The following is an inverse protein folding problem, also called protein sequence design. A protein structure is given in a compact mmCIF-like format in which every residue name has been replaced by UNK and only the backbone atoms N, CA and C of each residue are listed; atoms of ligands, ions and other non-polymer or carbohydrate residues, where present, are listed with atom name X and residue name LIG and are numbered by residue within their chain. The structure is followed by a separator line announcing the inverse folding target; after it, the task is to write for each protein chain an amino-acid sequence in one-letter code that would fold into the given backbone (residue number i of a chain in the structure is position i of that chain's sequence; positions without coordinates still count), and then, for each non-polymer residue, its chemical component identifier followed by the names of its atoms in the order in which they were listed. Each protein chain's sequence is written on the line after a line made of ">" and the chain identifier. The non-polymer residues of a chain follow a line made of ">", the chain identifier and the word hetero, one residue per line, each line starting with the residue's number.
data_IF_815007217032
#
_entry.id   IF_815007217032
#
_cell.length_a   1.000
_cell.length_b   1.000
_cell.length_c   1.000
_cell.angle_alpha   90.00
_cell.angle_beta   90.00
_cell.angle_gamma   90.00
#
_symmetry.space_group_name_H-M   'P 1'
#
loop_
_entity.id
_entity.type
_entity.pdbx_description
1 polymer ?
#
# COMPACT_ATOMS: atom_id res chain seq x y z
N UNK A 1 17.62 25.95 -2.53
CA UNK A 1 16.45 25.27 -1.72
C UNK A 1 15.00 25.99 -1.81
N UNK A 2 14.22 26.11 -2.89
CA UNK A 2 12.78 26.53 -2.75
C UNK A 2 11.73 25.51 -2.28
N UNK A 3 11.55 25.29 -1.15
CA UNK A 3 10.30 24.85 -0.95
C UNK A 3 9.52 26.03 0.07
N UNK A 4 8.35 26.23 -0.69
CA UNK A 4 7.24 26.33 0.21
C UNK A 4 6.26 25.56 -0.84
N UNK A 5 6.66 24.20 -0.67
CA UNK A 5 5.40 23.54 -1.00
C UNK A 5 4.18 23.43 0.39
N UNK A 6 3.06 23.59 0.15
CA UNK A 6 2.53 23.74 1.27
C UNK A 6 2.23 22.49 2.25
N UNK A 7 3.01 22.92 3.25
CA UNK A 7 3.13 21.58 3.99
C UNK A 7 1.99 20.88 3.92
N UNK A 8 1.85 19.66 3.41
CA UNK A 8 0.76 18.83 3.70
C UNK A 8 1.05 18.04 5.01
N UNK A 9 0.07 18.03 5.84
CA UNK A 9 -0.15 17.85 7.08
C UNK A 9 -1.13 16.40 6.92
N UNK A 10 -2.11 16.26 6.37
CA UNK A 10 -2.64 15.39 6.20
C UNK A 10 -3.18 14.96 4.24
N UNK A 11 -3.51 13.66 4.62
CA UNK A 11 -3.62 12.98 3.25
C UNK A 11 -4.96 14.07 2.40
N UNK A 12 -6.04 14.69 3.25
CA UNK A 12 -6.78 15.24 2.47
C UNK A 12 -6.37 16.38 2.21
N UNK A 13 -5.53 16.73 2.29
CA UNK A 13 -4.60 18.31 1.37
C UNK A 13 -4.22 17.68 -0.12
N UNK A 14 -3.60 16.20 0.20
CA UNK A 14 -2.45 15.70 -0.99
C UNK A 14 -3.52 15.66 -2.54
N UNK A 15 -2.65 15.60 -3.53
CA UNK A 15 -3.13 15.60 -4.97
C UNK A 15 -4.19 14.33 -4.92
N UNK A 16 -3.40 13.05 -4.12
CA UNK A 16 -4.75 11.74 -4.52
C UNK A 16 -5.69 11.82 -4.16
N UNK A 17 -5.73 12.61 -2.51
CA UNK A 17 -7.22 12.96 -2.46
C UNK A 17 -8.12 13.84 -3.22
N UNK A 18 -7.26 15.10 -3.62
CA UNK A 18 -8.21 16.27 -4.44
C UNK A 18 -8.84 15.59 -5.84
N UNK A 19 -7.87 14.29 -6.58
CA UNK A 19 -7.72 14.07 -7.83
C UNK A 19 -8.88 12.67 -7.68
N UNK A 20 -8.96 11.69 -6.64
CA UNK A 20 -10.10 10.99 -6.70
C UNK A 20 -11.12 11.04 -6.88
N UNK A 21 -11.93 10.26 -8.47
CA UNK A 21 -13.12 10.38 -8.89
C UNK A 21 -14.23 9.16 -8.25
N UNK A 22 -15.32 9.91 -8.25
CA UNK A 22 -16.41 9.10 -7.84
C UNK A 22 -17.53 8.88 -9.38
N UNK A 23 -17.01 7.69 -10.08
CA UNK A 23 -17.63 7.48 -10.78
C UNK A 23 -18.98 7.25 -10.88
N UNK A 24 -19.89 7.08 -9.75
CA UNK A 24 -21.02 6.43 -9.26
C UNK A 24 -22.14 7.17 -8.88
N UNK A 25 -21.32 8.85 -8.88
CA UNK A 25 -22.15 10.12 -8.37
C UNK A 25 -23.57 10.14 -8.93
N UNK A 26 -24.19 10.66 -9.10
CA UNK A 26 -25.49 11.19 -9.53
C UNK A 26 -25.23 12.41 -9.55
N UNK A 27 -25.31 13.48 -10.32
CA UNK A 27 -25.07 14.53 -10.40
C UNK A 27 -25.98 15.24 -9.55
N UNK A 28 -27.45 15.22 -9.58
CA UNK A 28 -28.52 15.71 -9.05
C UNK A 28 -28.46 14.68 -7.52
N UNK A 29 -27.81 14.21 -6.71
CA UNK A 29 -28.08 13.61 -5.46
C UNK A 29 -27.91 14.41 -4.55
N UNK A 30 -28.12 14.63 -3.65
CA UNK A 30 -27.61 15.78 -2.83
C UNK A 30 -28.07 14.68 -1.33
N UNK A 31 -26.91 15.79 -0.35
CA UNK A 31 -26.58 14.97 0.41
C UNK A 31 -26.65 13.38 0.86
N UNK A 32 -25.49 13.14 -0.25
CA UNK A 32 -24.77 11.99 0.29
C UNK A 32 -23.44 11.92 1.23
N UNK A 33 -23.08 10.83 1.39
CA UNK A 33 -21.64 10.75 2.43
C UNK A 33 -20.48 10.33 1.00
N UNK A 34 -19.49 10.62 1.23
CA UNK A 34 -18.34 10.09 0.56
C UNK A 34 -17.56 9.85 1.64
N UNK A 35 -17.16 8.59 1.64
CA UNK A 35 -15.88 8.07 2.86
C UNK A 35 -15.03 7.17 1.84
N UNK A 36 -13.41 7.40 2.81
CA UNK A 36 -12.17 6.97 1.86
C UNK A 36 -11.54 6.66 3.18
N UNK A 37 -11.46 5.31 2.76
CA UNK A 37 -10.70 4.41 3.99
C UNK A 37 -8.84 4.12 3.31
N UNK A 38 -8.42 4.12 4.17
CA UNK A 38 -7.09 3.57 4.27
C UNK A 38 -6.98 1.94 4.30
N UNK A 39 -6.15 1.66 3.46
CA UNK A 39 -6.20 -0.13 3.68
C UNK A 39 -4.50 -0.22 4.02
N UNK A 40 -4.20 -0.78 5.36
CA UNK A 40 -2.77 -1.43 5.92
C UNK A 40 -2.85 -2.76 5.82
N UNK A 41 -1.82 -3.00 5.35
CA UNK A 41 -1.37 -4.56 4.94
C UNK A 41 -0.02 -4.68 5.56
N UNK A 42 0.27 -5.15 6.62
CA UNK A 42 1.79 -5.80 7.32
C UNK A 42 1.61 -7.04 7.75
N UNK A 43 2.62 -7.80 7.69
CA UNK A 43 2.46 -8.96 8.59
C UNK A 43 4.19 -8.84 9.57
N UNK A 44 4.22 -9.22 10.75
CA UNK A 44 5.23 -9.06 11.65
C UNK A 44 5.71 -10.68 12.38
N UNK A 45 6.81 -10.52 13.18
CA UNK A 45 6.58 -11.84 14.51
C UNK A 45 6.09 -11.88 15.26
N UNK A 46 4.84 -12.70 15.81
CA UNK A 46 3.88 -12.20 16.87
C UNK A 46 4.84 -12.39 17.78
N UNK A 47 6.02 -13.40 17.79
CA UNK A 47 7.14 -13.48 19.25
C UNK A 47 8.15 -12.42 19.27
N UNK A 48 7.86 -11.46 18.45
CA UNK A 48 9.07 -10.52 18.34
C UNK A 48 10.34 -10.64 17.47
N UNK A 49 11.22 -10.04 17.74
CA UNK A 49 12.41 -10.39 16.94
C UNK A 49 13.62 -10.82 18.09
N UNK A 50 13.42 -11.65 18.40
CA UNK A 50 14.55 -12.47 19.69
C UNK A 50 15.27 -13.22 18.30
N UNK A 51 16.59 -13.56 18.49
CA UNK A 51 17.95 -13.91 17.66
C UNK A 51 17.96 -15.23 17.75
N UNK A 52 17.17 -16.21 19.12
CA UNK A 52 16.85 -17.17 18.94
C UNK A 52 15.67 -17.86 18.96
N UNK A 53 14.74 -16.58 18.74
CA UNK A 53 13.37 -17.20 18.09
C UNK A 53 12.78 -17.85 16.73
N UNK A 54 11.71 -18.48 17.36
CA UNK A 54 11.03 -19.08 15.96
C UNK A 54 11.21 -18.07 15.12
N UNK A 55 10.77 -18.19 13.56
CA UNK A 55 10.68 -17.08 12.72
C UNK A 55 9.12 -17.74 12.41
N UNK A 56 8.54 -17.02 12.92
CA UNK A 56 6.92 -16.57 12.91
C UNK A 56 6.49 -15.62 11.69
N UNK A 57 5.69 -15.48 11.08
CA UNK A 57 5.05 -14.27 10.07
C UNK A 57 3.68 -14.40 10.00
N UNK A 58 2.81 -13.40 11.11
CA UNK A 58 1.60 -12.99 10.64
C UNK A 58 1.32 -11.98 10.19
N UNK A 59 0.19 -11.76 9.73
CA UNK A 59 -0.60 -10.06 9.34
C UNK A 59 -1.42 -9.96 9.35
N UNK A 60 -2.11 -8.91 9.47
CA UNK A 60 -3.29 -8.27 9.25
C UNK A 60 -3.81 -7.50 8.37
N UNK A 61 -5.22 -7.23 7.98
CA UNK A 61 -5.36 -5.78 7.14
C UNK A 61 -6.57 -5.45 7.95
N UNK A 62 -5.72 -4.10 7.80
CA UNK A 62 -6.79 -2.90 8.68
C UNK A 62 -6.92 -1.88 7.71
N UNK A 63 -8.30 -1.79 8.07
CA UNK A 63 -9.00 -0.11 7.49
C UNK A 63 -8.69 0.53 8.29
N UNK A 64 -9.32 2.20 7.81
CA UNK A 64 -9.15 3.44 9.07
C UNK A 64 -10.02 4.27 7.86
N UNK A 65 -10.65 4.80 8.79
CA UNK A 65 -11.63 5.72 8.04
C UNK A 65 -10.70 6.92 7.75
N UNK A 66 -10.61 7.57 6.70
CA UNK A 66 -10.01 9.25 6.53
C UNK A 66 -10.52 10.39 6.44
N UNK A 67 -12.21 10.12 6.78
CA UNK A 67 -12.97 11.13 7.27
C UNK A 67 -12.69 11.62 8.61
N UNK A 68 -12.40 10.82 9.11
CA UNK A 68 -12.44 11.51 10.87
C UNK A 68 -10.78 12.70 10.68
N UNK A 69 -10.68 13.06 11.73
CA UNK A 69 -9.67 14.00 12.22
C UNK A 69 -8.77 13.05 12.18
N UNK A 70 -6.97 13.62 11.82
CA UNK A 70 -5.71 13.26 11.74
C UNK A 70 -5.80 12.47 13.16
N UNK A 71 -5.82 12.51 14.09
CA UNK A 71 -5.92 12.74 15.00
C UNK A 71 -6.19 11.39 16.21
N UNK A 72 -7.58 10.98 15.26
CA UNK A 72 -8.46 9.54 15.18
C UNK A 72 -7.78 8.47 13.97
N UNK A 73 -7.25 8.76 12.86
CA UNK A 73 -7.48 8.05 11.98
C UNK A 73 -6.77 6.56 11.96
N UNK A 74 -5.90 6.36 13.32
CA UNK A 74 -4.98 5.36 13.68
C UNK A 74 -5.38 4.63 14.86
N UNK A 75 -6.03 5.22 15.88
CA UNK A 75 -6.37 5.17 17.49
C UNK A 75 -7.14 3.74 17.04
N UNK A 76 -6.91 2.64 18.02
CA UNK A 76 -7.42 1.15 17.94
C UNK A 76 -8.77 1.49 17.79
N UNK A 77 -9.76 2.18 18.51
CA UNK A 77 -11.02 1.91 18.57
C UNK A 77 -11.69 2.52 17.26
N UNK A 78 -10.83 3.51 16.19
CA UNK A 78 -11.26 3.84 14.84
C UNK A 78 -10.25 2.94 13.88
N UNK A 79 -9.61 1.92 14.41
CA UNK A 79 -9.20 0.90 13.24
C UNK A 79 -10.35 -0.49 12.86
N UNK A 80 -10.58 -0.89 11.85
CA UNK A 80 -11.65 -2.03 11.63
C UNK A 80 -10.14 -3.02 11.14
N UNK A 81 -9.97 -4.21 11.96
CA UNK A 81 -9.25 -5.10 11.23
C UNK A 81 -10.13 -5.90 10.62
N UNK A 82 -9.81 -5.58 9.20
CA UNK A 82 -10.55 -6.55 8.01
C UNK A 82 -10.24 -8.29 7.88
N UNK A 83 -9.15 -8.68 8.21
CA UNK A 83 -8.66 -9.65 7.69
C UNK A 83 -7.30 -10.12 8.37
N UNK A 84 -6.90 -11.64 9.16
CA UNK A 84 -5.94 -11.61 9.31
C UNK A 84 -5.17 -13.00 8.32
N UNK A 85 -3.90 -12.73 8.16
CA UNK A 85 -3.60 -13.22 7.28
C UNK A 85 -2.44 -14.35 8.15
N UNK A 86 -2.64 -15.79 7.85
CA UNK A 86 -2.16 -16.52 8.57
C UNK A 86 -0.58 -16.83 8.32
N UNK A 87 0.39 -17.14 9.20
CA UNK A 87 1.27 -17.50 9.40
C UNK A 87 1.87 -18.81 8.81
N UNK A 88 3.03 -19.47 8.97
CA UNK A 88 3.63 -19.46 9.84
C UNK A 88 4.61 -17.95 8.99
N UNK A 89 4.50 -18.26 7.51
CA UNK A 89 5.21 -17.20 6.68
C UNK A 89 4.47 -16.15 5.78
N UNK A 90 5.32 -15.11 5.45
CA UNK A 90 4.21 -14.21 4.60
C UNK A 90 3.99 -14.77 3.69
N UNK A 91 2.47 -13.92 3.12
CA UNK A 91 1.81 -14.66 1.87
C UNK A 91 2.91 -14.06 0.67
N UNK A 92 2.68 -14.99 -0.49
CA UNK A 92 3.53 -15.00 -0.95
C UNK A 92 2.31 -14.04 -2.38
N UNK A 93 2.75 -13.99 -4.05
CA UNK A 93 1.90 -12.84 -4.80
C UNK A 93 0.61 -13.28 -4.67
N UNK A 94 0.12 -14.64 -5.19
CA UNK A 94 -1.05 -15.46 -5.40
C UNK A 94 -1.74 -15.61 -3.74
N UNK A 95 -0.94 -15.35 -2.76
CA UNK A 95 -2.07 -15.64 -1.43
C UNK A 95 -2.45 -14.49 -1.08
N UNK A 96 -1.59 -13.55 -1.10
CA UNK A 96 -2.00 -12.07 -0.79
C UNK A 96 -3.11 -11.59 -1.57
N UNK A 97 -3.34 -12.21 -3.07
CA UNK A 97 -4.01 -11.77 -3.95
C UNK A 97 -5.16 -12.30 -3.50
N UNK A 98 -5.65 -13.85 -3.48
CA UNK A 98 -6.74 -14.08 -2.67
C UNK A 98 -6.97 -13.82 -1.38
N UNK A 99 -6.03 -12.89 -0.71
CA UNK A 99 -6.84 -12.64 0.87
C UNK A 99 -7.22 -11.33 0.92
N UNK A 100 -6.42 -10.44 -0.35
CA UNK A 100 -7.42 -9.42 -0.71
C UNK A 100 -8.65 -9.59 -1.50
N UNK A 101 -9.59 -10.37 -2.36
CA UNK A 101 -9.72 -10.40 -3.05
C UNK A 101 -11.36 -9.89 -2.97
N UNK A 102 -11.62 -11.05 -1.56
CA UNK A 102 -12.84 -10.30 -1.14
C UNK A 102 -13.23 -8.54 -0.64
N UNK A 103 -12.11 -8.28 0.21
CA UNK A 103 -12.32 -6.61 0.36
C UNK A 103 -12.60 -6.00 -1.15
N UNK A 104 -11.85 -6.40 -2.32
CA UNK A 104 -11.96 -5.96 -3.50
C UNK A 104 -13.43 -5.87 -3.61
N UNK A 105 -14.21 -7.15 -3.58
CA UNK A 105 -15.39 -7.16 -3.96
C UNK A 105 -16.43 -6.29 -2.94
N UNK A 106 -16.28 -6.52 -2.15
CA UNK A 106 -16.98 -5.12 -1.34
C UNK A 106 -16.78 -3.98 -1.26
N UNK A 107 -15.45 -3.64 -1.95
CA UNK A 107 -15.36 -1.82 -2.44
C UNK A 107 -15.89 -1.87 -3.64
N UNK A 108 -16.19 -3.13 -4.37
CA UNK A 108 -16.50 -3.03 -5.82
C UNK A 108 -18.42 -2.88 -5.74
N UNK A 109 -18.89 -3.28 -4.34
CA UNK A 109 -20.66 -2.82 -4.43
C UNK A 109 -20.36 -1.94 -3.60
N UNK A 110 -19.45 -1.22 -2.97
CA UNK A 110 -19.77 -0.02 -1.89
C UNK A 110 -19.83 1.71 -2.42
N UNK A 111 -18.46 1.49 -3.78
CA UNK A 111 -18.53 2.49 -4.66
C UNK A 111 -19.81 2.78 -5.73
N UNK A 112 -20.92 1.76 -6.01
CA UNK A 112 -22.07 2.04 -6.37
C UNK A 112 -22.91 2.82 -5.05
N UNK A 113 -22.66 3.54 -3.90
CA UNK A 113 -23.07 3.30 -2.83
C UNK A 113 -24.31 2.86 -2.37
N UNK A 114 -24.49 3.16 -0.93
CA UNK A 114 -25.88 2.04 -0.51
C UNK A 114 -26.43 3.22 0.32
N UNK A 115 -27.59 2.76 1.14
CA UNK A 115 -28.73 3.55 1.79
C UNK A 115 -28.12 3.61 3.40
N UNK A 116 -28.25 4.52 4.02
CA UNK A 116 -28.03 4.05 5.62
C UNK A 116 -28.70 4.82 6.36
N UNK A 117 -29.33 4.11 6.97
CA UNK A 117 -30.65 5.00 7.83
C UNK A 117 -30.28 4.78 9.56
N UNK A 118 -30.75 6.48 9.51
CA UNK A 118 -29.96 6.82 11.16
C UNK A 118 -31.38 7.25 11.80
N UNK A 119 -31.42 7.45 12.77
CA UNK A 119 -32.81 8.77 13.78
C UNK A 119 -32.60 10.26 12.98
N UNK A 120 -31.66 10.97 12.81
CA UNK A 120 -31.48 11.76 12.03
C UNK A 120 -31.65 11.93 10.75
N UNK A 121 -31.39 10.52 10.38
CA UNK A 121 -31.76 10.24 8.38
C UNK A 121 -32.74 9.02 8.13
N UNK A 122 -33.90 9.33 8.15
CA UNK A 122 -35.02 8.31 8.50
C UNK A 122 -35.23 8.07 7.22
N UNK A 123 -35.00 9.12 6.29
CA UNK A 123 -35.46 8.77 4.72
C UNK A 123 -34.06 8.14 4.18
N UNK A 124 -33.13 7.50 4.87
CA UNK A 124 -31.97 7.10 4.30
C UNK A 124 -30.68 8.14 3.97
N UNK A 125 -29.39 7.81 3.85
CA UNK A 125 -28.25 8.68 3.31
C UNK A 125 -28.03 7.67 2.30
N UNK A 126 -27.59 8.05 1.52
CA UNK A 126 -26.97 7.49 -0.03
C UNK A 126 -24.93 7.41 0.76
N UNK A 127 -24.68 6.58 1.11
CA UNK A 127 -23.10 6.23 1.44
C UNK A 127 -22.01 5.83 -0.16
N UNK A 128 -21.21 6.41 -0.31
CA UNK A 128 -20.29 5.39 -1.38
C UNK A 128 -18.68 5.51 -0.36
N UNK A 129 -18.10 4.67 -0.90
CA UNK A 129 -16.70 4.10 -0.08
C UNK A 129 -16.04 4.00 -1.18
N UNK A 130 -14.96 4.38 -1.37
CA UNK A 130 -13.56 4.54 -2.08
C UNK A 130 -12.08 4.00 -1.16
N UNK A 131 -11.12 3.28 -1.40
CA UNK A 131 -10.14 3.34 -0.58
C UNK A 131 -8.92 3.80 -1.69
N UNK A 132 -8.12 4.85 -0.07
CA UNK A 132 -7.11 5.38 -0.51
C UNK A 132 -6.52 5.80 0.85
N UNK A 133 -5.14 5.57 1.03
CA UNK A 133 -4.19 4.92 0.14
C UNK A 133 -4.10 3.66 0.64
N UNK A 134 -3.06 2.34 -0.07
CA UNK A 134 -2.39 1.35 0.42
C UNK A 134 -1.47 1.64 1.54
N UNK A 135 -1.22 1.45 2.68
CA UNK A 135 -0.26 2.02 2.96
C UNK A 135 0.19 0.48 4.00
N UNK A 136 1.39 0.46 3.87
CA UNK A 136 2.48 -0.89 3.96
C UNK A 136 4.21 -0.42 3.88
N UNK A 137 4.67 -1.28 4.48
CA UNK A 137 6.42 -1.25 4.33
C UNK A 137 6.45 -1.93 2.98
N UNK A 138 7.72 -1.65 2.36
CA UNK A 138 7.73 -1.80 0.77
C UNK A 138 7.74 -3.20 0.06
N UNK A 139 8.05 -4.37 1.03
CA UNK A 139 7.91 -5.36 0.29
C UNK A 139 5.68 -6.22 0.74
N UNK A 140 5.95 -5.97 1.48
CA UNK A 140 4.15 -5.87 1.92
C UNK A 140 3.40 -5.02 0.34
N UNK A 141 4.25 -3.58 0.66
CA UNK A 141 3.87 -2.81 -0.47
C UNK A 141 3.09 -3.36 -1.78
N UNK A 142 4.72 -3.68 -2.40
CA UNK A 142 5.14 -4.14 -3.27
C UNK A 142 4.20 -5.92 -3.93
N UNK A 143 4.30 -6.39 -2.92
CA UNK A 143 2.69 -7.84 -2.98
C UNK A 143 1.45 -7.35 -2.97
N UNK A 144 0.89 -6.25 -2.56
CA UNK A 144 -0.55 -5.25 -2.49
C UNK A 144 -0.92 -4.96 -3.52
N UNK A 145 0.29 -4.29 -3.96
CA UNK A 145 -0.16 -3.23 -5.01
C UNK A 145 0.41 -4.05 -6.52
N UNK A 146 0.76 -4.74 -6.65
CA UNK A 146 1.21 -5.24 -8.18
C UNK A 146 2.30 -4.88 -8.63
N UNK A 147 3.48 -4.46 -7.50
CA UNK A 147 5.20 -4.12 -7.91
C UNK A 147 5.92 -5.67 -7.60
N UNK A 148 7.07 -5.61 -8.48
CA UNK A 148 8.22 -6.44 -8.55
C UNK A 148 8.65 -6.42 -6.82
N UNK A 149 9.83 -7.34 -6.68
CA UNK A 149 10.48 -7.08 -5.16
C UNK A 149 11.21 -6.27 -5.52
N UNK A 150 12.07 -6.23 -4.25
CA UNK A 150 12.89 -4.64 -4.11
C UNK A 150 14.19 -5.60 -5.04
N UNK A 151 14.64 -6.45 -5.19
CA UNK A 151 15.73 -6.80 -5.79
C UNK A 151 15.29 -7.18 -7.50
N UNK A 152 13.94 -6.33 -7.97
CA UNK A 152 13.85 -6.48 -9.45
C UNK A 152 14.31 -5.79 -10.11
N UNK A 153 14.70 -5.93 -11.58
CA UNK A 153 15.62 -4.86 -12.13
C UNK A 153 14.82 -3.73 -12.12
N UNK A 154 13.56 -3.46 -12.56
CA UNK A 154 12.84 -1.83 -12.24
C UNK A 154 12.31 -2.06 -10.22
N UNK A 155 12.32 -2.14 -9.93
CA UNK A 155 11.93 -2.42 -8.43
C UNK A 155 11.27 -1.21 -7.63
N UNK A 156 11.47 0.61 -8.02
CA UNK A 156 10.51 1.42 -7.62
C UNK A 156 9.35 1.48 -8.09
N UNK A 157 8.09 2.07 -7.10
CA UNK A 157 6.65 2.34 -7.73
C UNK A 157 6.37 3.38 -7.91
N UNK A 158 7.25 4.23 -7.58
CA UNK A 158 6.97 5.56 -8.30
C UNK A 158 7.73 5.91 -9.70
N UNK A 159 9.00 5.47 -9.78
CA UNK A 159 9.82 5.82 -10.98
C UNK A 159 10.43 4.51 -11.72
N UNK A 160 11.29 4.74 -12.62
CA UNK A 160 11.83 3.53 -13.88
C UNK A 160 13.33 4.01 -13.32
N UNK A 161 13.68 2.91 -12.20
CA UNK A 161 14.91 3.35 -11.46
C UNK A 161 15.28 1.65 -11.60
N UNK A 162 16.66 1.40 -12.39
CA UNK A 162 17.38 0.19 -12.55
C UNK A 162 18.01 -0.40 -11.43
N UNK A 163 18.28 -1.44 -10.98
CA UNK A 163 19.04 -1.96 -9.65
C UNK A 163 20.28 -1.96 -9.99
N UNK A 164 20.57 -1.76 -11.12
CA UNK A 164 21.96 -1.77 -11.77
C UNK A 164 22.33 -0.07 -11.12
N UNK A 165 21.67 0.90 -11.18
CA UNK A 165 22.41 1.76 -11.16
C UNK A 165 22.14 2.24 -9.23
N UNK A 166 21.33 1.38 -8.69
CA UNK A 166 20.43 1.91 -7.29
C UNK A 166 22.07 3.10 -6.33
N UNK A 167 23.11 2.20 -6.90
CA UNK A 167 24.52 3.08 -6.23
C UNK A 167 24.58 4.62 -6.58
N UNK A 168 24.29 5.06 -7.63
CA UNK A 168 23.79 6.25 -7.95
C UNK A 168 22.96 7.35 -7.02
N UNK A 169 21.98 6.49 -6.62
CA UNK A 169 20.92 7.41 -5.80
C UNK A 169 20.24 8.32 -6.33
N UNK A 170 19.91 7.91 -8.16
CA UNK A 170 19.36 8.78 -8.48
C UNK A 170 17.99 8.64 -9.01
N UNK A 171 17.09 9.27 -9.12
CA UNK A 171 15.17 9.38 -9.55
C UNK A 171 15.43 9.13 -10.31
N UNK A 172 14.76 7.88 -11.24
CA UNK A 172 14.77 7.67 -12.38
C UNK A 172 13.28 8.29 -13.07
N UNK A 173 13.09 8.48 -14.52
CA UNK A 173 11.66 8.96 -14.73
C UNK A 173 10.64 8.26 -14.33
N UNK A 174 10.03 9.60 -13.41
CA UNK A 174 8.25 9.37 -13.05
C UNK A 174 8.04 8.35 -13.83
N UNK A 175 7.04 7.12 -13.45
CA UNK A 175 6.14 6.18 -13.94
C UNK A 175 4.89 6.81 -14.15
N UNK A 176 4.05 6.96 -15.21
CA UNK A 176 2.80 7.38 -15.94
C UNK A 176 1.84 6.14 -14.77
N UNK A 177 0.45 6.31 -14.68
CA UNK A 177 -0.65 5.65 -14.00
C UNK A 177 -1.05 4.55 -15.40
N UNK A 178 -0.70 5.29 -16.75
CA UNK A 178 -1.36 4.41 -17.54
C UNK A 178 -0.45 3.35 -18.29
N UNK A 179 1.21 3.45 -17.58
CA UNK A 179 1.90 2.44 -18.10
C UNK A 179 1.88 1.61 -17.23
N UNK A 180 1.53 1.31 -15.99
CA UNK A 180 1.50 0.91 -15.00
C UNK A 180 0.36 -0.25 -14.87
N UNK A 181 -0.97 0.58 -15.49
CA UNK A 181 -1.99 -0.73 -15.58
C UNK A 181 -1.85 -1.30 -17.08
N UNK A 182 -1.02 -0.67 -17.89
CA UNK A 182 -1.44 -1.64 -19.51
C UNK A 182 -0.29 -2.67 -18.89
N UNK A 183 1.16 -2.18 -18.52
CA UNK A 183 1.69 -3.66 -17.82
C UNK A 183 1.12 -4.98 -16.76
N UNK A 184 0.07 -4.01 -15.55
CA UNK A 184 -0.56 -4.78 -14.96
C UNK A 184 -1.49 -5.92 -16.12
N UNK A 185 -1.94 -5.15 -17.17
CA UNK A 185 -2.84 -5.75 -17.22
C UNK A 185 -2.08 -7.01 -18.62
N UNK A 186 -1.04 -6.85 -19.26
CA UNK A 186 -0.29 -7.30 -19.96
C UNK A 186 0.15 -8.53 -19.11
N UNK A 187 0.80 -8.28 -18.11
CA UNK A 187 0.70 -9.47 -17.25
C UNK A 187 -0.59 -10.10 -16.97
N UNK A 188 -1.74 -9.95 -16.74
CA UNK A 188 -2.90 -10.78 -16.29
C UNK A 188 -3.22 -11.85 -17.43
N UNK A 189 -2.82 -11.06 -18.51
CA UNK A 189 -3.41 -11.64 -20.35
C UNK A 189 -2.44 -12.41 -20.74
N UNK A 190 -1.29 -12.67 -20.18
CA UNK A 190 -0.09 -13.31 -20.42
C UNK A 190 -0.71 -14.77 -20.51
N UNK A 191 -0.69 -15.94 -21.37
CA UNK A 191 -1.48 -17.23 -21.76
C UNK A 191 -0.58 -17.93 -20.82
N UNK A 192 1.20 -17.50 -20.30
CA UNK A 192 1.75 -18.71 -19.56
C UNK A 192 2.33 -18.01 -18.48
N UNK A 193 2.69 -18.40 -17.02
CA UNK A 193 3.36 -18.06 -16.14
C UNK A 193 4.21 -18.01 -16.52
N UNK A 194 5.58 -17.94 -17.41
CA UNK A 194 6.47 -17.82 -18.24
C UNK A 194 6.88 -16.62 -18.53
N UNK A 195 5.48 -15.74 -19.47
CA UNK A 195 5.08 -14.91 -19.91
C UNK A 195 5.20 -13.80 -18.99
N UNK A 196 4.31 -14.39 -17.91
CA UNK A 196 3.82 -13.27 -16.87
C UNK A 196 5.05 -12.79 -16.64
N UNK A 197 6.20 -13.95 -15.88
CA UNK A 197 7.46 -13.96 -14.97
C UNK A 197 8.09 -13.13 -16.04
N UNK A 198 7.94 -13.21 -17.32
CA UNK A 198 8.99 -12.15 -18.36
C UNK A 198 8.21 -10.83 -18.06
N UNK A 199 6.93 -10.01 -18.66
CA UNK A 199 6.50 -9.12 -18.48
C UNK A 199 6.45 -8.34 -16.95
N UNK A 200 6.43 -9.18 -16.06
CA UNK A 200 6.88 -8.70 -14.74
C UNK A 200 8.39 -8.36 -14.56
N UNK A 201 9.34 -9.18 -15.07
CA UNK A 201 11.08 -8.80 -14.58
C UNK A 201 11.18 -7.85 -16.03
N UNK A 202 10.51 -7.46 -17.03
CA UNK A 202 10.87 -6.49 -17.95
C UNK A 202 10.15 -4.87 -17.35
N UNK A 203 8.67 -4.91 -16.91
CA UNK A 203 8.23 -4.06 -16.44
C UNK A 203 8.20 -3.29 -14.75
N UNK A 204 8.74 -4.15 -13.80
CA UNK A 204 8.64 -3.84 -12.47
C UNK A 204 6.84 -4.14 -12.08
N UNK A 205 6.36 -4.46 -12.69
CA UNK A 205 4.89 -4.72 -12.60
C UNK A 205 4.33 -5.99 -12.88
N UNK A 206 3.00 -6.29 -12.31
CA UNK A 206 2.44 -7.31 -12.27
C UNK A 206 0.98 -7.04 -11.50
N UNK A 207 0.19 -7.82 -12.13
CA UNK A 207 -1.45 -7.65 -12.01
C UNK A 207 -1.70 -7.75 -9.95
N UNK A 208 -2.41 -6.79 -9.46
CA UNK A 208 -2.96 -7.12 -8.14
C UNK A 208 -4.37 -7.05 -8.09
N UNK A 209 -4.90 -7.48 -7.20
CA UNK A 209 -6.21 -7.47 -7.12
C UNK A 209 -7.26 -6.24 -6.92
N UNK A 210 -6.28 -5.29 -6.14
CA UNK A 210 -6.36 -3.83 -6.12
C UNK A 210 -7.05 -3.15 -7.64
N UNK A 211 -6.03 -3.75 -8.79
CA UNK A 211 -6.01 -2.69 -9.92
C UNK A 211 -7.75 -3.63 -10.31
N UNK A 212 -8.58 -4.29 -10.10
CA UNK A 212 -10.25 -4.43 -10.25
C UNK A 212 -10.92 -2.60 -9.58
N UNK A 213 -10.15 -2.45 -8.87
CA UNK A 213 -10.79 -0.95 -8.49
C UNK A 213 -10.60 0.09 -9.61
N UNK A 214 -11.73 0.55 -10.09
CA UNK A 214 -11.63 1.55 -11.68
C UNK A 214 -10.89 2.82 -11.60
N UNK A 215 -10.73 3.37 -10.05
CA UNK A 215 -10.25 4.50 -8.84
C UNK A 215 -8.86 4.32 -9.14
N UNK A 216 -8.44 3.32 -9.02
CA UNK A 216 -6.77 3.08 -8.52
C UNK A 216 -5.44 2.89 -9.01
N UNK A 217 -4.63 4.16 -8.74
CA UNK A 217 -3.45 4.36 -9.74
C UNK A 217 -2.30 4.31 -8.24
N UNK A 218 -1.89 2.77 -8.84
CA UNK A 218 -0.85 2.20 -7.75
C UNK A 218 0.42 3.17 -7.16
N UNK A 219 0.87 4.13 -8.22
CA UNK A 219 2.00 4.99 -8.25
C UNK A 219 1.43 6.08 -6.98
N UNK A 220 0.25 6.52 -6.97
CA UNK A 220 0.06 7.91 -6.17
C UNK A 220 -1.12 7.28 -4.89
N UNK A 221 -1.28 6.29 -5.08
CA UNK A 221 -2.58 5.93 -4.27
C UNK A 221 -1.70 5.12 -3.13
N UNK A 222 -0.59 5.08 -2.82
CA UNK A 222 0.43 4.17 -1.98
C UNK A 222 1.27 5.13 -1.13
N UNK A 223 1.29 4.55 0.38
CA UNK A 223 2.05 5.32 1.24
C UNK A 223 2.90 4.12 2.30
N UNK A 224 4.09 4.77 2.08
CA UNK A 224 5.08 3.89 2.84
C UNK A 224 5.14 4.14 4.39
N UNK A 225 4.65 2.96 5.13
CA UNK A 225 4.80 3.21 6.92
C UNK A 225 6.15 3.56 7.23
N UNK A 226 6.12 4.32 7.99
CA UNK A 226 7.44 5.28 8.53
C UNK A 226 8.28 4.29 9.32
N UNK A 227 7.56 3.41 10.50
CA UNK A 227 8.32 2.70 11.09
C UNK A 227 8.93 1.79 10.50
N UNK A 228 8.44 0.80 9.75
CA UNK A 228 9.63 -0.51 9.07
C UNK A 228 10.35 0.30 7.76
N UNK A 229 10.45 1.02 7.25
CA UNK A 229 11.15 1.81 6.29
C UNK A 229 12.18 3.11 6.78
N UNK A 230 11.42 3.98 7.49
CA UNK A 230 12.54 5.02 7.84
C UNK A 230 12.67 3.98 9.40
N UNK A 231 12.30 3.95 10.67
CA UNK A 231 12.77 4.14 11.90
C UNK A 231 13.61 2.78 11.84
N UNK A 232 13.54 1.57 11.72
CA UNK A 232 13.73 0.45 11.72
C UNK A 232 14.74 -0.30 10.08
N UNK A 233 14.30 0.49 8.95
CA UNK A 233 14.93 0.26 8.00
C UNK A 233 16.58 1.26 8.44
N UNK A 234 15.76 2.73 7.71
CA UNK A 234 17.05 3.20 6.99
C UNK A 234 17.67 3.81 8.36
N UNK A 235 16.87 4.50 9.96
CA UNK A 235 17.65 5.31 11.05
C UNK A 235 18.58 3.83 11.30
N UNK A 236 18.22 3.02 11.65
CA UNK A 236 18.51 1.58 11.81
C UNK A 236 20.06 1.00 12.25
N UNK A 237 19.95 0.98 10.35
CA UNK A 237 20.86 0.82 9.25
C UNK A 237 21.90 2.29 9.87
N UNK A 238 21.94 3.11 9.66
CA UNK A 238 22.61 4.50 9.81
C UNK A 238 23.87 4.11 11.23
N UNK A 239 22.22 4.23 12.53
CA UNK A 239 22.73 3.96 13.56
C UNK A 239 23.61 3.14 13.72
N UNK A 240 23.59 1.82 13.63
CA UNK A 240 24.39 0.21 13.60
C UNK A 240 25.39 0.92 12.83
N UNK A 241 25.47 0.35 11.58
CA UNK A 241 26.59 0.27 10.28
C UNK A 241 27.05 1.89 10.11
N UNK A 242 26.84 3.44 10.05
CA UNK A 242 27.53 4.37 9.87
C UNK A 242 27.72 4.64 10.91
N UNK A 243 27.27 5.01 11.50
CA UNK A 243 27.84 5.37 13.53
C UNK A 243 28.65 4.32 14.08
N UNK A 244 28.34 3.40 13.89
CA UNK A 244 29.27 2.40 14.90
C UNK A 244 28.79 1.71 16.04
N UNK A 245 27.84 2.25 16.23
CA UNK A 245 27.26 1.52 17.61
C UNK A 245 26.74 0.66 18.02
N UNK A 246 26.81 -0.35 16.76
CA UNK A 246 26.92 -2.24 16.66
C UNK A 246 28.63 -2.83 16.46
N UNK A 247 29.58 -1.93 16.39
CA UNK A 247 31.06 -2.00 16.48
C UNK A 247 31.74 -2.84 17.11
N UNK A 248 30.97 -2.66 18.36
CA UNK A 248 31.34 -2.89 19.86
C UNK A 248 31.31 -4.31 20.52
N UNK A 249 31.55 -5.23 19.43
CA UNK A 249 31.58 -6.57 19.61
C UNK A 249 32.29 -7.47 18.36
N UNK A 250 33.40 -6.76 17.61
CA UNK A 250 34.46 -7.70 17.35
C UNK A 250 35.57 -8.02 17.99
N UNK A 251 35.19 -9.70 18.63
CA UNK A 251 36.69 -10.19 19.02
C UNK A 251 37.71 -10.19 18.95
N UNK A 252 38.42 -9.52 19.63
CA UNK A 252 39.77 -9.56 19.16
C UNK A 252 40.08 -10.97 19.73
N UNK A 253 40.37 -11.83 18.58
CA UNK A 253 40.93 -13.17 18.58
C UNK A 253 42.25 -12.96 19.16
N UNK A 254 42.86 -13.10 19.71
CA UNK A 254 44.07 -13.94 20.48
C UNK A 254 44.65 -14.94 19.29
#
# INVERSE_FOLDING_TARGET
>A
MKIPLRLIVDIQQSTAWRTLTWAHHDANEKGFLELVFSVFVDWFNPHGRKLSGKKESIGCIILNSLNLPPTLHHKPGYSMLFSLIPGPNPPDTSEISNIISPLVDDLLELQEGFNVFTFNHPQGRKVYVQLLPTVSYLVAMHKSVGFGSHSAFQFCAWCKADLKDLQSMKIGTKRSAFEIHEAAHSWKMAPMVTLQEKNCKESGVRWSELNFLPYQLANMHVALGVMHNWLEGVLQEHFRYQWGFQMMYKKIKG
#
